data_IF_655462522149
#
_entry.id   IF_655462522149
#
_cell.length_a   1.000
_cell.length_b   1.000
_cell.length_c   1.000
_cell.angle_alpha   90.00
_cell.angle_beta   90.00
_cell.angle_gamma   90.00
#
_symmetry.space_group_name_H-M   'P 1'
#
loop_
_entity.id
_entity.type
_entity.pdbx_description
1 polymer ?
#
# COMPACT_ATOMS: atom_id res chain seq x y z
N UNK A 1 -39.65 -2.82 5.64
CA UNK A 1 -38.32 -1.88 5.08
C UNK A 1 -37.77 -2.21 4.16
N UNK A 2 -36.83 -1.17 3.48
CA UNK A 2 -36.16 -1.75 1.59
C UNK A 2 -34.85 -2.41 1.93
N UNK A 3 -34.56 -3.64 1.52
CA UNK A 3 -33.36 -4.04 1.22
C UNK A 3 -32.45 -3.30 0.82
N UNK A 4 -31.59 -3.29 1.10
CA UNK A 4 -29.85 -2.94 1.13
C UNK A 4 -29.00 -3.99 -0.16
N UNK A 5 -28.69 -3.48 -0.93
CA UNK A 5 -28.05 -4.57 -2.23
C UNK A 5 -26.88 -3.72 -1.82
N UNK A 6 -25.59 -3.86 -1.37
CA UNK A 6 -24.13 -3.73 -1.21
C UNK A 6 -23.21 -4.48 -1.71
N UNK A 7 -21.89 -3.83 -1.78
CA UNK A 7 -20.90 -4.45 -2.47
C UNK A 7 -20.52 -5.72 -1.78
N UNK A 8 -20.66 -6.65 -0.94
CA UNK A 8 -20.08 -7.61 -0.45
C UNK A 8 -21.38 -8.88 -1.22
N UNK A 9 -23.09 -8.42 -1.69
CA UNK A 9 -23.86 -9.38 -2.10
C UNK A 9 -23.39 -8.46 -3.88
N UNK A 10 -22.37 -7.92 -4.46
CA UNK A 10 -22.15 -8.28 -5.55
C UNK A 10 -20.84 -9.25 -5.71
N UNK A 11 -19.39 -8.92 -4.60
CA UNK A 11 -19.15 -9.96 -4.63
C UNK A 11 -18.86 -11.43 -4.12
N UNK A 12 -20.04 -12.08 -3.77
CA UNK A 12 -20.48 -13.34 -3.42
C UNK A 12 -21.26 -14.00 -4.64
N UNK A 13 -21.48 -13.00 -5.49
CA UNK A 13 -21.95 -13.14 -6.62
C UNK A 13 -21.03 -13.64 -7.99
N UNK A 14 -20.02 -12.84 -8.13
CA UNK A 14 -18.42 -12.74 -9.00
C UNK A 14 -18.14 -13.96 -8.31
N UNK A 15 -17.66 -14.17 -6.80
CA UNK A 15 -16.80 -15.79 -6.80
C UNK A 15 -18.40 -17.39 -7.21
N UNK A 16 -19.12 -16.52 -7.07
CA UNK A 16 -20.29 -17.88 -7.92
C UNK A 16 -20.27 -18.06 -9.31
N UNK A 17 -19.34 -17.17 -9.94
CA UNK A 17 -19.48 -17.32 -11.25
C UNK A 17 -21.06 -16.90 -11.99
N UNK A 18 -21.97 -15.99 -11.18
CA UNK A 18 -23.23 -15.59 -11.53
C UNK A 18 -23.34 -14.62 -11.87
N UNK A 19 -23.92 -14.24 -13.13
CA UNK A 19 -24.09 -13.04 -14.23
C UNK A 19 -25.07 -11.91 -13.91
N UNK A 20 -26.03 -13.13 -13.05
CA UNK A 20 -27.56 -12.20 -12.74
C UNK A 20 -27.85 -12.13 -11.32
N UNK A 21 -28.41 -10.87 -10.76
CA UNK A 21 -28.82 -11.12 -9.49
C UNK A 21 -29.78 -10.27 -9.65
N UNK A 22 -31.00 -11.49 -9.11
CA UNK A 22 -32.59 -11.12 -9.05
C UNK A 22 -32.83 -10.15 -7.77
N UNK A 23 -33.70 -9.34 -8.44
CA UNK A 23 -33.88 -8.26 -7.44
C UNK A 23 -35.56 -8.32 -7.73
N UNK A 24 -36.61 -7.97 -6.30
CA UNK A 24 -37.69 -7.78 -6.54
C UNK A 24 -38.32 -5.84 -6.86
N UNK A 25 -37.24 -4.82 -6.90
CA UNK A 25 -37.90 -3.57 -7.53
C UNK A 25 -37.39 -2.16 -6.35
N UNK A 26 -37.82 -3.88 -4.57
CA UNK A 26 -37.92 -2.42 -3.76
C UNK A 26 -37.08 -2.60 -2.89
N UNK A 27 -35.60 -3.04 -3.46
CA UNK A 27 -34.03 -2.62 -2.79
C UNK A 27 -33.46 -1.47 -3.38
N UNK A 28 -32.83 -0.89 -2.31
CA UNK A 28 -31.74 0.22 -2.85
C UNK A 28 -30.04 -0.65 -2.94
N UNK A 29 -29.51 0.00 -4.09
CA UNK A 29 -28.72 -0.25 -4.88
C UNK A 29 -27.84 0.66 -4.19
N UNK A 30 -26.98 0.30 -3.53
CA UNK A 30 -25.37 1.30 -3.26
C UNK A 30 -24.76 2.01 -4.66
N UNK A 31 -24.45 2.96 -5.06
CA UNK A 31 -23.45 3.38 -6.10
C UNK A 31 -22.26 2.36 -6.16
N UNK A 32 -21.97 2.02 -5.17
CA UNK A 32 -20.95 1.34 -5.21
C UNK A 32 -20.43 -0.27 -5.42
N UNK A 33 -22.05 -0.83 -5.02
CA UNK A 33 -22.23 -2.18 -6.11
C UNK A 33 -22.71 -1.76 -7.19
N UNK A 34 -23.48 -1.16 -7.82
CA UNK A 34 -23.60 -1.00 -8.90
C UNK A 34 -22.60 -0.26 -9.78
N UNK A 35 -21.70 0.39 -9.77
CA UNK A 35 -20.43 0.54 -10.46
C UNK A 35 -19.55 -1.25 -10.29
N UNK A 36 -19.39 -1.47 -9.27
CA UNK A 36 -19.17 -3.19 -9.06
C UNK A 36 -19.87 -4.23 -10.12
N UNK A 37 -21.05 -4.06 -10.10
CA UNK A 37 -21.67 -5.03 -10.86
C UNK A 37 -21.82 -4.81 -12.66
N UNK A 38 -21.61 -3.43 -12.89
CA UNK A 38 -21.24 -3.33 -14.20
C UNK A 38 -19.95 -3.34 -14.67
N UNK A 39 -19.16 -3.22 -14.05
CA UNK A 39 -17.39 -3.62 -14.27
C UNK A 39 -17.65 -5.10 -14.66
N UNK A 40 -18.47 -5.81 -13.82
CA UNK A 40 -18.33 -7.53 -13.89
C UNK A 40 -19.48 -8.13 -14.72
N UNK A 41 -19.90 -6.93 -15.53
CA UNK A 41 -20.67 -7.96 -16.14
C UNK A 41 -21.79 -8.26 -16.09
N UNK A 42 -22.64 -8.04 -14.39
CA UNK A 42 -23.67 -8.37 -13.84
C UNK A 42 -24.91 -7.47 -14.21
N UNK A 43 -26.10 -8.57 -14.32
CA UNK A 43 -27.24 -8.07 -14.82
C UNK A 43 -28.29 -7.95 -13.43
N UNK A 44 -28.85 -6.68 -13.13
CA UNK A 44 -29.81 -7.08 -12.19
C UNK A 44 -31.09 -7.59 -12.89
N UNK A 45 -31.68 -8.65 -12.58
CA UNK A 45 -33.26 -8.84 -13.24
C UNK A 45 -34.15 -8.88 -12.20
N UNK A 46 -35.72 -8.62 -13.03
CA UNK A 46 -36.32 -9.24 -11.85
C UNK A 46 -37.54 -10.29 -11.82
N UNK A 47 -37.00 -10.95 -12.75
CA UNK A 47 -37.38 -11.98 -13.34
C UNK A 47 -36.71 -13.74 -12.90
N UNK A 48 -36.89 -14.25 -11.64
CA UNK A 48 -36.27 -15.83 -11.69
C UNK A 48 -36.07 -16.66 -12.96
N UNK A 49 -34.81 -16.81 -13.28
CA UNK A 49 -34.38 -17.96 -14.63
C UNK A 49 -35.23 -18.74 -15.29
N UNK A 50 -36.10 -18.11 -16.20
CA UNK A 50 -37.14 -19.26 -16.90
C UNK A 50 -35.83 -19.65 -17.96
N UNK A 51 -35.47 -21.29 -17.61
CA UNK A 51 -34.99 -21.62 -18.46
C UNK A 51 -35.42 -22.08 -19.71
N UNK A 52 -35.16 -21.45 -20.73
CA UNK A 52 -35.24 -21.76 -22.21
C UNK A 52 -34.33 -22.06 -22.81
N UNK A 53 -34.30 -22.92 -23.27
CA UNK A 53 -33.71 -23.31 -24.07
C UNK A 53 -33.90 -22.85 -25.58
N UNK A 54 -33.47 -22.29 -26.42
CA UNK A 54 -33.46 -22.03 -27.58
C UNK A 54 -32.01 -21.74 -28.36
N UNK A 55 -31.23 -22.75 -29.25
CA UNK A 55 -30.05 -22.38 -30.42
C UNK A 55 -30.92 -21.28 -30.66
N UNK A 56 -29.45 -20.62 -30.96
CA UNK A 56 -29.47 -19.76 -32.26
C UNK A 56 -28.13 -20.46 -32.91
N UNK A 57 -28.41 -20.68 -33.96
CA UNK A 57 -27.20 -21.27 -35.54
C UNK A 57 -26.60 -20.01 -35.48
N UNK A 58 -25.02 -20.32 -34.98
CA UNK A 58 -24.14 -19.27 -35.32
C UNK A 58 -23.12 -20.06 -35.96
N UNK A 59 -23.13 -19.89 -37.27
CA UNK A 59 -21.50 -20.70 -38.07
C UNK A 59 -20.61 -20.66 -37.18
N UNK A 60 -20.09 -21.67 -36.91
CA UNK A 60 -18.65 -22.01 -36.46
C UNK A 60 -17.77 -21.94 -37.41
N UNK A 61 -17.03 -20.73 -36.95
CA UNK A 61 -15.38 -20.23 -37.01
C UNK A 61 -14.70 -20.96 -35.99
N UNK A 62 -14.04 -22.05 -36.00
CA UNK A 62 -13.17 -22.41 -34.78
C UNK A 62 -11.94 -21.55 -34.45
N UNK A 63 -12.05 -21.00 -33.41
CA UNK A 63 -11.00 -20.25 -32.77
C UNK A 63 -11.11 -21.37 -31.45
N UNK A 64 -10.30 -22.30 -31.02
CA UNK A 64 -9.42 -23.29 -30.36
C UNK A 64 -9.12 -22.16 -28.96
N UNK A 65 -10.27 -22.73 -28.09
CA UNK A 65 -10.30 -22.89 -26.83
C UNK A 65 -8.68 -23.39 -26.34
N UNK A 66 -7.70 -22.43 -26.08
CA UNK A 66 -6.65 -22.72 -25.33
C UNK A 66 -6.60 -23.56 -24.12
N UNK A 67 -6.59 -24.91 -23.98
CA UNK A 67 -6.25 -25.65 -22.75
C UNK A 67 -5.36 -24.77 -22.33
N UNK A 68 -5.72 -25.08 -20.75
CA UNK A 68 -4.85 -24.50 -19.27
C UNK A 68 -3.16 -25.40 -19.78
N UNK A 69 -2.66 -23.86 -19.45
CA UNK A 69 -1.19 -24.30 -19.78
C UNK A 69 -0.61 -25.29 -19.05
N UNK A 70 -0.18 -26.94 -19.34
CA UNK A 70 0.02 -27.65 -18.81
C UNK A 70 1.82 -27.70 -18.39
N UNK A 71 2.42 -27.24 -17.93
CA UNK A 71 3.92 -26.56 -17.70
C UNK A 71 4.87 -27.91 -18.01
N UNK A 72 4.40 -29.11 -17.86
CA UNK A 72 5.26 -30.02 -18.35
C UNK A 72 5.62 -30.71 -19.47
N UNK A 73 4.94 -29.57 -20.83
CA UNK A 73 4.93 -29.95 -21.96
C UNK A 73 5.46 -29.27 -22.96
N UNK A 74 6.22 -27.89 -22.01
CA UNK A 74 6.64 -26.65 -22.51
C UNK A 74 8.25 -27.41 -23.19
N UNK A 75 7.96 -26.80 -24.39
CA UNK A 75 9.82 -26.95 -24.85
C UNK A 75 10.69 -25.46 -24.83
N UNK A 76 11.70 -26.42 -25.00
CA UNK A 76 12.87 -25.27 -24.35
C UNK A 76 12.95 -23.69 -25.23
N UNK A 77 12.68 -24.19 -26.53
CA UNK A 77 12.34 -22.63 -27.37
C UNK A 77 10.63 -22.01 -26.74
N UNK A 78 10.06 -22.58 -26.95
CA UNK A 78 8.52 -22.02 -26.42
C UNK A 78 8.50 -21.13 -24.85
N UNK A 79 9.72 -21.74 -24.04
CA UNK A 79 10.25 -21.40 -22.93
C UNK A 79 10.84 -20.00 -23.10
N UNK A 80 11.98 -19.80 -23.61
CA UNK A 80 12.91 -18.76 -24.16
C UNK A 80 11.96 -18.03 -25.27
N UNK A 81 11.04 -17.86 -25.52
CA UNK A 81 9.56 -16.80 -26.22
C UNK A 81 9.00 -16.43 -25.09
N UNK A 82 8.57 -17.17 -24.56
CA UNK A 82 7.50 -16.84 -23.00
C UNK A 82 8.34 -15.61 -22.45
N UNK A 83 9.74 -16.26 -22.11
CA UNK A 83 11.02 -15.16 -21.26
C UNK A 83 10.85 -13.69 -22.03
N UNK A 84 11.17 -14.11 -23.46
CA UNK A 84 11.62 -13.14 -24.23
C UNK A 84 10.41 -12.05 -24.56
N UNK A 85 9.12 -12.38 -24.51
CA UNK A 85 7.73 -11.64 -24.59
C UNK A 85 7.16 -11.39 -23.21
N UNK A 86 7.69 -11.66 -22.08
CA UNK A 86 7.84 -10.89 -20.75
C UNK A 86 8.69 -9.82 -20.61
N UNK A 87 10.12 -10.23 -20.75
CA UNK A 87 11.10 -8.91 -20.80
C UNK A 87 10.63 -7.93 -21.79
N UNK A 88 10.22 -8.03 -22.65
CA UNK A 88 10.04 -7.35 -23.96
C UNK A 88 8.97 -6.15 -23.10
N UNK A 89 7.76 -7.00 -22.65
CA UNK A 89 6.87 -6.34 -21.79
C UNK A 89 7.09 -5.62 -20.45
N UNK A 90 8.03 -6.13 -20.09
CA UNK A 90 8.47 -5.29 -18.59
C UNK A 90 8.07 -6.32 -17.57
N UNK A 91 7.17 -7.21 -17.65
CA UNK A 91 6.61 -7.97 -16.40
C UNK A 91 7.91 -8.70 -16.32
N UNK A 92 8.68 -9.21 -16.88
CA UNK A 92 10.02 -9.65 -16.17
C UNK A 92 10.68 -9.31 -15.14
N UNK A 93 10.44 -7.50 -14.96
CA UNK A 93 10.84 -6.89 -13.69
C UNK A 93 10.04 -7.13 -12.39
N UNK A 94 8.78 -6.74 -13.29
CA UNK A 94 7.16 -6.96 -11.87
C UNK A 94 7.27 -8.64 -11.38
N UNK A 95 7.73 -9.63 -12.05
CA UNK A 95 7.57 -10.95 -11.66
C UNK A 95 8.81 -11.22 -10.55
N UNK A 96 10.26 -10.49 -11.20
CA UNK A 96 10.79 -10.85 -10.65
C UNK A 96 11.29 -9.90 -9.36
N UNK A 97 10.35 -8.73 -9.10
CA UNK A 97 10.23 -8.28 -7.84
C UNK A 97 9.04 -8.80 -7.22
N UNK A 98 7.77 -9.98 -7.76
CA UNK A 98 6.99 -10.76 -6.37
C UNK A 98 7.89 -11.99 -6.40
N UNK A 99 9.28 -12.10 -6.98
CA UNK A 99 10.12 -13.78 -6.81
C UNK A 99 11.29 -13.21 -5.95
N UNK A 100 11.98 -12.20 -5.91
CA UNK A 100 12.46 -11.25 -4.92
C UNK A 100 11.70 -10.94 -4.31
N UNK A 101 10.98 -11.74 -3.31
CA UNK A 101 10.45 -11.21 -1.72
C UNK A 101 11.28 -10.32 -0.99
N UNK A 102 11.19 -9.09 -1.75
CA UNK A 102 11.87 -7.99 -1.31
C UNK A 102 12.02 -8.11 0.29
N UNK A 103 13.24 -8.75 0.61
CA UNK A 103 13.13 -8.42 2.17
C UNK A 103 12.92 -7.19 2.69
N UNK A 104 12.11 -7.13 3.48
CA UNK A 104 11.13 -5.59 3.62
C UNK A 104 12.57 -5.75 4.71
N UNK A 105 12.84 -4.18 5.23
CA UNK A 105 13.64 -4.09 5.68
C UNK A 105 13.18 -4.61 7.37
N UNK A 106 11.76 -4.91 7.79
CA UNK A 106 10.88 -5.47 8.76
C UNK A 106 10.15 -6.73 8.27
N UNK A 107 10.43 -7.32 9.71
CA UNK A 107 8.85 -8.40 9.69
C UNK A 107 7.53 -7.67 9.71
N UNK A 108 6.42 -7.79 9.37
CA UNK A 108 5.05 -7.31 9.40
C UNK A 108 4.29 -8.75 8.96
N UNK A 109 2.88 -8.53 9.96
CA UNK A 109 1.79 -9.08 9.63
C UNK A 109 0.57 -8.52 9.28
N UNK A 110 0.17 -8.82 7.78
CA UNK A 110 -0.36 -8.43 6.93
C UNK A 110 -2.24 -8.73 7.03
N UNK A 111 -3.15 -8.39 6.75
CA UNK A 111 -4.28 -9.02 6.69
C UNK A 111 -5.19 -8.06 5.12
N UNK A 112 -6.03 -9.22 4.74
CA UNK A 112 -6.91 -8.28 3.42
C UNK A 112 -7.44 -7.20 3.68
N UNK A 113 -7.68 -6.86 4.53
CA UNK A 113 -8.85 -5.71 5.54
C UNK A 113 -7.43 -4.11 5.12
N UNK A 114 -6.01 -4.81 5.21
CA UNK A 114 -5.19 -3.79 5.02
C UNK A 114 -4.66 -3.40 6.23
N UNK A 115 -5.39 -3.80 7.76
CA UNK A 115 -4.74 -4.21 8.79
C UNK A 115 -3.05 -4.60 8.78
N UNK A 116 -2.21 -3.54 9.30
CA UNK A 116 -0.72 -4.30 9.04
C UNK A 116 -0.20 -3.89 10.82
N UNK A 117 0.41 -4.92 10.87
CA UNK A 117 1.37 -4.95 12.27
C UNK A 117 2.99 -5.01 11.98
N UNK A 118 3.79 -4.09 12.44
CA UNK A 118 5.37 -3.85 11.86
C UNK A 118 5.89 -4.60 13.32
N UNK A 119 6.81 -5.63 13.57
CA UNK A 119 7.29 -5.98 14.50
C UNK A 119 8.50 -5.67 14.89
N UNK A 120 8.63 -4.17 15.79
CA UNK A 120 9.12 -3.33 15.44
C UNK A 120 10.86 -3.73 15.90
N UNK A 121 11.33 -5.06 16.56
CA UNK A 121 12.31 -5.29 17.01
C UNK A 121 13.08 -5.88 15.81
N UNK A 122 12.51 -6.28 14.44
CA UNK A 122 13.25 -6.85 13.07
C UNK A 122 13.52 -5.22 12.52
N UNK A 123 13.26 -4.05 13.17
CA UNK A 123 13.49 -3.18 11.69
C UNK A 123 14.59 -2.58 11.63
N UNK A 124 15.19 -2.71 10.58
CA UNK A 124 16.77 -2.71 10.06
C UNK A 124 16.08 -0.90 9.37
N UNK A 125 17.31 -0.34 9.54
CA UNK A 125 17.26 1.42 9.57
C UNK A 125 17.71 1.73 8.38
N UNK A 126 17.61 2.27 7.27
CA UNK A 126 18.74 3.01 6.73
C UNK A 126 18.97 3.99 6.62
N UNK A 127 20.16 4.24 5.97
CA UNK A 127 20.86 5.98 6.24
C UNK A 127 19.90 7.12 5.98
N UNK A 128 19.97 8.18 6.90
CA UNK A 128 19.16 9.50 6.52
C UNK A 128 20.22 10.26 6.27
N UNK A 129 19.75 10.92 4.71
CA UNK A 129 21.34 11.50 3.95
C UNK A 129 20.78 12.80 4.77
N UNK A 130 21.43 13.55 5.28
CA UNK A 130 21.36 14.92 6.12
C UNK A 130 22.49 15.74 5.14
N UNK A 131 22.85 15.48 4.22
CA UNK A 131 23.94 16.27 3.57
C UNK A 131 25.45 16.48 4.32
N UNK A 132 25.67 15.96 5.46
CA UNK A 132 26.61 15.93 5.93
C UNK A 132 27.23 14.38 6.71
N UNK A 133 28.50 14.02 6.09
CA UNK A 133 28.39 12.76 6.10
C UNK A 133 29.21 11.65 7.74
N UNK A 134 29.39 12.58 8.45
CA UNK A 134 29.63 12.33 9.54
C UNK A 134 28.49 12.51 10.78
N UNK A 135 27.43 13.05 10.32
CA UNK A 135 25.68 12.84 11.22
C UNK A 135 25.47 11.26 10.62
N UNK A 136 25.25 10.52 12.28
CA UNK A 136 24.78 9.36 12.23
C UNK A 136 22.87 9.16 12.48
N UNK A 137 22.33 9.68 11.61
CA UNK A 137 21.27 9.58 11.15
C UNK A 137 20.21 8.55 10.14
N UNK A 138 19.94 7.68 10.80
CA UNK A 138 18.86 6.57 10.06
C UNK A 138 17.02 6.77 9.98
N UNK A 139 16.76 6.10 9.33
CA UNK A 139 14.85 5.90 8.86
C UNK A 139 14.85 5.09 8.37
N UNK A 140 13.15 4.47 8.74
CA UNK A 140 13.00 3.45 8.10
C UNK A 140 11.15 3.98 8.19
N UNK A 141 10.73 4.16 7.11
CA UNK A 141 8.69 4.06 6.93
C UNK A 141 8.54 2.51 7.30
N UNK A 142 7.72 2.63 7.74
CA UNK A 142 7.07 1.74 8.05
C UNK A 142 5.58 1.40 7.34
N UNK A 143 4.60 2.91 7.69
CA UNK A 143 3.57 2.68 6.90
C UNK A 143 3.73 4.20 6.09
N UNK A 144 3.17 3.73 4.80
CA UNK A 144 3.46 4.77 3.24
C UNK A 144 2.10 4.90 3.53
N UNK A 145 2.66 6.11 1.75
CA UNK A 145 1.25 7.07 1.42
C UNK A 145 0.48 5.48 0.76
N UNK A 146 1.09 4.83 0.20
CA UNK A 146 0.30 3.45 0.13
C UNK A 146 -0.96 2.64 0.31
N UNK A 147 -0.82 2.77 1.62
CA UNK A 147 -1.15 2.10 2.74
C UNK A 147 -2.03 2.88 4.00
N UNK A 148 -1.65 3.96 3.76
CA UNK A 148 -2.38 5.41 5.03
C UNK A 148 -2.55 6.47 4.35
N UNK A 149 -2.87 7.74 5.01
CA UNK A 149 -3.00 8.85 4.87
C UNK A 149 -1.98 9.98 5.63
N UNK A 150 -1.35 9.04 6.34
CA UNK A 150 -0.35 9.19 7.29
C UNK A 150 1.04 8.50 6.94
N UNK A 151 2.11 8.75 7.04
CA UNK A 151 3.19 8.20 6.92
C UNK A 151 3.46 7.99 8.41
N UNK A 152 4.35 6.64 8.61
CA UNK A 152 5.07 6.39 9.94
C UNK A 152 6.23 5.50 10.13
N UNK A 153 7.37 5.73 10.49
CA UNK A 153 8.38 5.13 11.08
C UNK A 153 9.05 5.64 12.16
N UNK A 154 10.21 4.73 12.43
CA UNK A 154 11.30 4.77 13.21
C UNK A 154 12.35 6.20 12.70
N UNK A 155 13.53 6.85 13.76
CA UNK A 155 14.23 7.42 13.08
C UNK A 155 15.07 7.53 14.39
N UNK A 156 16.25 7.27 14.06
CA UNK A 156 17.42 7.08 14.80
C UNK A 156 18.29 8.11 14.74
N UNK A 157 18.63 9.35 15.99
CA UNK A 157 19.80 9.98 15.50
C UNK A 157 20.88 9.56 17.03
N UNK A 158 22.16 9.56 16.74
CA UNK A 158 23.08 8.96 17.78
C UNK A 158 24.74 10.45 17.29
N UNK A 159 24.69 10.76 19.00
CA UNK A 159 25.48 11.73 18.91
C UNK A 159 25.77 13.13 17.78
N UNK A 160 24.42 13.50 17.34
CA UNK A 160 24.26 13.79 15.58
C UNK A 160 23.42 15.04 15.97
N UNK A 161 23.55 16.51 15.19
CA UNK A 161 22.37 17.56 15.16
C UNK A 161 22.54 17.66 13.32
N UNK A 162 21.32 17.99 12.79
CA UNK A 162 20.82 18.35 11.35
C UNK A 162 19.78 19.06 11.62
N UNK A 163 20.03 20.48 10.51
CA UNK A 163 18.93 21.01 10.15
C UNK A 163 17.51 20.55 9.28
N UNK A 164 16.54 20.53 9.73
CA UNK A 164 15.33 20.11 8.49
C UNK A 164 14.16 21.20 8.48
N UNK A 165 13.77 20.88 7.47
CA UNK A 165 12.44 22.12 7.00
C UNK A 165 11.21 21.28 7.17
N UNK A 166 10.66 21.47 7.90
CA UNK A 166 9.34 20.49 7.85
C UNK A 166 8.13 21.38 6.58
N UNK A 167 7.67 20.88 5.82
CA UNK A 167 6.48 21.04 5.13
C UNK A 167 5.12 20.25 5.30
N UNK A 168 5.52 19.61 6.13
CA UNK A 168 4.13 18.72 6.65
C UNK A 168 3.96 18.74 8.47
N UNK A 169 3.00 18.26 9.12
CA UNK A 169 2.99 18.25 10.78
C UNK A 169 3.51 16.83 10.97
N UNK A 170 4.25 17.10 11.60
CA UNK A 170 5.02 15.38 12.87
C UNK A 170 4.57 15.56 14.17
N UNK A 171 4.38 14.54 14.17
CA UNK A 171 4.30 13.76 15.88
C UNK A 171 5.05 12.49 16.01
N UNK A 172 6.28 12.57 17.34
CA UNK A 172 7.26 11.54 17.65
C UNK A 172 6.61 11.30 18.97
N UNK A 173 6.89 10.41 19.48
CA UNK A 173 6.97 9.43 20.36
C UNK A 173 7.96 9.16 20.49
N UNK A 174 9.51 9.36 21.75
CA UNK A 174 10.49 9.22 22.07
C UNK A 174 10.36 7.96 22.66
N UNK A 175 11.42 6.83 22.07
CA UNK A 175 11.11 5.61 22.68
C UNK A 175 12.14 5.11 23.42
N UNK A 176 13.10 5.72 23.35
CA UNK A 176 14.45 5.49 23.96
C UNK A 176 15.17 7.04 24.08
N UNK A 177 15.93 7.32 24.82
CA UNK A 177 17.07 7.91 24.96
C UNK A 177 16.90 9.51 25.03
N UNK A 178 17.71 10.11 24.24
CA UNK A 178 17.72 11.94 24.27
C UNK A 178 17.53 12.20 23.01
N UNK A 179 15.98 12.95 22.85
CA UNK A 179 15.97 14.13 21.47
C UNK A 179 15.68 15.49 22.06
N UNK A 180 16.71 16.35 21.08
CA UNK A 180 16.44 17.37 20.87
C UNK A 180 16.18 18.21 19.89
N UNK A 181 14.86 19.50 20.16
CA UNK A 181 15.27 20.36 18.72
C UNK A 181 15.00 21.61 19.20
N UNK A 182 15.70 21.90 17.68
CA UNK A 182 16.03 23.47 18.49
C UNK A 182 14.84 24.24 17.47
N UNK A 183 14.14 25.16 17.78
CA UNK A 183 13.41 26.28 16.68
C UNK A 183 13.26 27.45 17.65
N UNK A 184 13.89 28.34 16.69
CA UNK A 184 13.83 30.12 17.20
C UNK A 184 14.85 30.55 18.31
N UNK A 185 15.83 29.31 18.20
CA UNK A 185 16.84 29.80 19.18
C UNK A 185 16.81 29.21 20.41
N UNK A 186 15.48 28.34 20.77
CA UNK A 186 15.24 27.96 21.75
C UNK A 186 15.16 26.40 21.55
N UNK A 187 16.32 25.46 22.81
CA UNK A 187 15.91 24.19 22.34
C UNK A 187 15.25 23.71 23.45
N UNK A 188 14.54 22.45 23.22
CA UNK A 188 13.41 21.75 23.97
C UNK A 188 14.47 20.51 23.69
N UNK A 189 13.79 19.75 24.53
CA UNK A 189 14.38 18.38 25.19
C UNK A 189 13.27 17.59 25.71
N UNK A 190 13.03 16.16 25.01
CA UNK A 190 12.36 15.26 24.84
C UNK A 190 12.83 13.19 25.22
N UNK A 191 12.57 13.01 26.65
CA UNK A 191 13.05 11.67 27.28
C UNK A 191 12.38 10.53 26.36
N UNK A 192 12.50 9.62 26.70
CA UNK A 192 11.87 8.06 26.42
C UNK A 192 10.03 8.17 27.48
N UNK A 193 9.48 7.98 26.48
CA UNK A 193 7.89 7.96 26.66
C UNK A 193 7.36 9.00 26.60
N UNK A 194 8.24 10.33 26.42
CA UNK A 194 7.18 11.68 25.96
C UNK A 194 7.27 12.51 24.47
N UNK A 195 6.11 13.13 24.27
CA UNK A 195 5.36 13.65 23.14
C UNK A 195 5.86 14.61 22.49
N UNK A 196 5.97 14.69 21.02
CA UNK A 196 6.47 16.16 20.54
C UNK A 196 5.55 16.36 19.14
N UNK A 197 4.93 17.83 19.41
CA UNK A 197 4.35 17.90 18.14
C UNK A 197 5.02 19.25 17.00
N UNK A 198 5.64 18.78 16.17
CA UNK A 198 6.29 20.26 15.10
C UNK A 198 5.14 20.56 13.91
N UNK A 199 4.61 21.56 14.16
CA UNK A 199 3.67 21.74 13.04
C UNK A 199 4.68 22.00 11.19
N UNK A 200 3.89 22.11 10.77
CA UNK A 200 4.03 22.65 8.78
C UNK A 200 4.82 23.64 9.23
N UNK A 201 5.57 23.52 7.65
CA UNK A 201 5.92 25.14 7.83
C UNK A 201 7.02 25.75 8.62
N UNK A 202 7.57 24.86 9.37
CA UNK A 202 8.69 25.09 10.49
C UNK A 202 10.07 24.74 9.88
N UNK A 203 11.33 25.35 10.33
CA UNK A 203 12.78 25.00 10.72
C UNK A 203 12.96 24.53 11.66
N UNK A 204 13.57 23.24 11.76
CA UNK A 204 13.74 22.99 13.13
C UNK A 204 15.77 21.99 13.13
N UNK A 205 16.35 22.52 13.89
CA UNK A 205 17.57 21.28 14.17
C UNK A 205 17.31 20.41 14.64
N UNK A 206 17.49 19.34 14.63
CA UNK A 206 17.27 17.94 15.14
C UNK A 206 18.43 17.46 15.59
N UNK A 207 18.39 16.40 16.83
CA UNK A 207 19.72 16.65 17.49
C UNK A 207 19.33 15.01 18.44
N UNK A 208 20.73 14.78 19.05
CA UNK A 208 20.85 13.88 20.39
C UNK A 208 22.14 14.49 20.68
N UNK A 209 22.34 14.36 22.05
CA UNK A 209 23.74 14.59 22.48
C UNK A 209 24.28 12.81 22.45
N UNK A 210 23.24 11.65 22.85
CA UNK A 210 23.64 10.88 22.98
C UNK A 210 23.25 9.92 22.04
N UNK A 211 21.96 9.52 22.20
CA UNK A 211 21.09 8.78 21.46
C UNK A 211 19.31 8.76 21.62
N UNK A 212 18.97 9.33 20.48
CA UNK A 212 17.67 9.07 20.02
C UNK A 212 16.79 7.74 18.97
N UNK A 213 16.21 7.35 19.66
CA UNK A 213 14.80 6.36 19.02
C UNK A 213 13.67 6.79 18.96
N UNK A 214 12.86 7.15 17.96
CA UNK A 214 11.86 8.05 18.01
C UNK A 214 10.69 7.31 17.02
N UNK A 215 9.70 7.41 17.17
CA UNK A 215 8.53 7.01 16.72
C UNK A 215 8.09 8.30 15.88
N UNK A 216 8.25 8.50 14.56
CA UNK A 216 7.15 9.34 13.59
C UNK A 216 6.30 9.11 13.28
N UNK A 217 5.35 10.62 13.38
CA UNK A 217 3.81 10.38 11.86
C UNK A 217 3.87 11.39 11.37
N UNK A 218 3.88 11.43 10.18
CA UNK A 218 3.50 12.50 9.35
C UNK A 218 2.31 12.50 8.62
N UNK A 219 1.68 14.13 8.39
CA UNK A 219 0.60 14.26 7.74
C UNK A 219 1.22 15.80 6.47
N UNK A 220 0.67 15.08 5.55
CA UNK A 220 0.54 14.15 4.90
C UNK A 220 1.78 12.82 4.47
N UNK A 221 1.07 11.55 4.30
CA UNK A 221 2.37 10.87 3.90
C UNK A 221 3.16 10.96 2.63
N UNK A 222 2.66 11.77 1.87
CA UNK A 222 3.31 11.86 0.56
C UNK A 222 4.49 13.13 1.55
N UNK A 223 4.80 13.19 2.31
CA UNK A 223 5.99 14.22 2.64
C UNK A 223 7.40 14.15 1.76
N UNK A 224 7.77 12.71 2.05
CA UNK A 224 9.03 12.59 0.73
C UNK A 224 8.41 13.22 -0.79
N UNK A 225 7.27 13.57 -1.08
CA UNK A 225 7.19 14.17 -2.28
C UNK A 225 6.96 15.54 -2.02
N UNK A 226 6.85 15.83 -1.35
CA UNK A 226 7.10 17.32 -0.63
C UNK A 226 8.33 18.17 -0.46
N UNK A 227 9.40 17.03 -0.19
CA UNK A 227 10.49 17.88 -0.58
C UNK A 227 11.71 18.01 -2.15
N UNK A 228 10.42 17.66 -2.93
CA UNK A 228 11.01 17.90 -4.39
C UNK A 228 10.35 18.56 -5.00
N UNK A 229 9.61 19.41 -4.23
CA UNK A 229 8.90 20.46 -5.39
C UNK A 229 9.86 22.46 -4.24
N UNK A 230 10.60 22.01 -4.00
CA UNK A 230 11.26 23.21 -2.94
C UNK A 230 12.84 23.90 -3.81
#
# INVERSE_FOLDING_TARGET
MKKLISVKDIEALILKGEKVFCIDGSEIITPSAQDLAKNNGIIFSTEAPEVKVQQPEVKIQQQEVKKPLNVEDMDCEQMLNFFKVMMDKGLLQQMLECLKGKSLPFEADTDASGLKVVRGSSVKMDVFDTGNPDNKVYFQELVSKDESKMSAGFLIIENSKFDWELTYEEIDYVIEGTLTVEINGKTYTAHAGDVLFVPSNTKVVWGSPDKARVFYTTYPANWVDLLSDG
#
